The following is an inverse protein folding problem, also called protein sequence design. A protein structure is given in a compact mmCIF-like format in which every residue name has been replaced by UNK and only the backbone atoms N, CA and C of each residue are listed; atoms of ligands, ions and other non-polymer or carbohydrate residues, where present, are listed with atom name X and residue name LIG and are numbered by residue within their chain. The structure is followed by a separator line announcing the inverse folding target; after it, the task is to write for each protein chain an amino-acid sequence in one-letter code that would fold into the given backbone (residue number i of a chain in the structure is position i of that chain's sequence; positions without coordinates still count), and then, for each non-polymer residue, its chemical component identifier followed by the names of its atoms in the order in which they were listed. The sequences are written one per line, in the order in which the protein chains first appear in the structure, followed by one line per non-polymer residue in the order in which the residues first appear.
data_IF_502119718959
#
_entry.id   IF_502119718959
#
_cell.length_a   1.000
_cell.length_b   1.000
_cell.length_c   1.000
_cell.angle_alpha   90.00
_cell.angle_beta   90.00
_cell.angle_gamma   90.00
#
_symmetry.space_group_name_H-M   'P 1'
#
loop_
_entity.id
_entity.type
_entity.pdbx_description
1 polymer ?
#
# COMPACT_ATOMS: atom_id res chain seq x y z
N UNK A 1 35.77 2.15 17.41
CA UNK A 1 35.18 1.70 15.69
C UNK A 1 33.50 1.36 15.58
N UNK A 2 32.85 2.44 15.32
CA UNK A 2 31.20 2.39 16.03
C UNK A 2 30.81 3.29 14.23
N UNK A 3 30.77 2.59 13.45
CA UNK A 3 30.53 3.18 12.41
C UNK A 3 29.19 2.59 11.06
N UNK A 4 29.91 1.51 10.74
CA UNK A 4 28.24 0.68 10.32
C UNK A 4 27.10 0.62 10.55
N UNK A 5 26.54 0.63 11.71
CA UNK A 5 25.33 0.42 12.50
C UNK A 5 24.16 1.62 12.09
N UNK A 6 24.92 2.37 12.70
CA UNK A 6 24.05 4.02 12.84
C UNK A 6 23.83 4.23 11.20
N UNK A 7 24.35 4.03 10.31
CA UNK A 7 24.19 4.75 8.79
C UNK A 7 23.34 3.67 8.46
N UNK A 8 23.39 2.36 8.32
CA UNK A 8 22.52 1.45 8.18
C UNK A 8 21.03 2.03 8.83
N UNK A 9 20.57 2.12 10.31
CA UNK A 9 19.67 2.28 10.58
C UNK A 9 19.00 3.76 9.89
N UNK A 10 19.45 4.64 9.95
CA UNK A 10 19.54 6.08 9.07
C UNK A 10 18.96 5.87 7.76
N UNK A 11 19.51 4.56 6.62
CA UNK A 11 18.95 4.49 5.45
C UNK A 11 17.46 3.51 5.49
N UNK A 12 17.35 2.91 6.83
CA UNK A 12 15.98 2.20 6.87
C UNK A 12 15.13 3.21 7.47
N UNK A 13 15.25 4.03 8.53
CA UNK A 13 14.31 5.43 8.67
C UNK A 13 14.18 5.99 7.75
N UNK A 14 14.96 6.71 6.72
CA UNK A 14 15.16 7.35 5.74
C UNK A 14 14.03 6.48 4.40
N UNK A 15 14.08 5.33 4.41
CA UNK A 15 13.16 4.64 3.21
C UNK A 15 12.08 3.91 3.73
N UNK A 16 11.99 3.95 5.20
CA UNK A 16 10.06 4.14 5.89
C UNK A 16 9.54 5.59 5.78
N UNK A 17 10.30 6.44 6.03
CA UNK A 17 9.31 7.75 5.63
C UNK A 17 9.14 8.03 4.33
N UNK A 18 10.01 8.02 3.54
CA UNK A 18 9.33 8.22 1.95
C UNK A 18 8.41 6.68 1.93
N UNK A 19 8.17 5.45 2.08
CA UNK A 19 7.41 4.67 1.87
C UNK A 19 6.00 5.15 2.52
N UNK A 20 5.88 5.93 3.16
CA UNK A 20 4.63 6.44 4.49
C UNK A 20 4.40 7.37 3.50
N UNK A 21 4.76 8.30 2.99
CA UNK A 21 4.44 9.43 1.78
C UNK A 21 3.96 9.09 0.83
N UNK A 22 4.42 7.75 0.45
CA UNK A 22 3.73 7.13 -0.87
C UNK A 22 2.30 6.57 -0.30
N UNK A 23 2.20 5.75 0.33
CA UNK A 23 1.17 5.25 0.89
C UNK A 23 -0.01 6.22 1.40
N UNK A 24 0.27 7.27 2.08
CA UNK A 24 -0.52 8.49 2.24
C UNK A 24 -1.03 9.21 0.85
N UNK A 25 -0.29 8.98 0.15
CA UNK A 25 -0.53 10.13 -1.19
C UNK A 25 -1.54 9.20 -2.58
N UNK A 26 -0.45 8.00 -2.03
CA UNK A 26 -1.52 7.09 -2.56
C UNK A 26 -3.48 6.83 -2.23
N UNK A 27 -3.22 7.13 -0.54
CA UNK A 27 -4.73 6.80 -0.14
C UNK A 27 -4.86 7.63 -0.43
N UNK A 28 -4.90 8.85 -0.40
CA UNK A 28 -5.29 10.57 -0.61
C UNK A 28 -5.65 10.53 -2.06
N UNK A 29 -5.08 10.11 -3.10
CA UNK A 29 -4.70 10.26 -3.99
C UNK A 29 -6.35 9.62 -5.01
N UNK A 30 -6.58 8.33 -4.44
CA UNK A 30 -7.87 7.42 -4.37
C UNK A 30 -8.87 7.84 -3.69
N UNK A 31 -9.16 8.67 -2.40
CA UNK A 31 -10.25 9.18 -1.79
C UNK A 31 -10.29 10.44 -2.71
N UNK A 32 -9.89 11.10 -3.33
CA UNK A 32 -9.78 12.64 -4.06
C UNK A 32 -10.82 12.60 -5.24
N UNK A 33 -10.31 10.94 -5.84
CA UNK A 33 -10.76 10.95 -7.20
C UNK A 33 -12.23 10.26 -7.54
N UNK A 34 -12.41 9.65 -6.05
CA UNK A 34 -13.40 8.87 -5.89
C UNK A 34 -14.67 9.21 -5.17
N UNK A 35 -14.36 10.30 -4.45
CA UNK A 35 -15.27 11.45 -3.76
C UNK A 35 -15.39 10.88 -2.25
N UNK A 36 -14.20 9.92 -2.01
CA UNK A 36 -14.46 9.76 -0.77
C UNK A 36 -13.16 9.74 0.34
N UNK A 37 -13.38 9.80 1.54
CA UNK A 37 -12.32 9.71 2.15
C UNK A 37 -11.01 9.21 2.54
N UNK A 38 -10.14 9.54 3.39
CA UNK A 38 -9.08 8.26 2.88
C UNK A 38 -9.43 7.20 4.17
N UNK A 39 -9.98 7.36 5.44
CA UNK A 39 -10.33 6.66 6.29
C UNK A 39 -11.90 5.59 5.47
N UNK A 40 -12.47 6.07 4.65
CA UNK A 40 -13.31 5.40 3.51
C UNK A 40 -12.21 4.71 2.65
N UNK A 41 -11.46 5.02 2.23
CA UNK A 41 -10.78 4.62 1.17
C UNK A 41 -9.92 3.12 1.76
N UNK A 42 -9.32 3.53 3.01
CA UNK A 42 -8.66 2.54 3.94
C UNK A 42 -9.58 1.14 4.05
N UNK A 43 -10.88 1.75 4.46
CA UNK A 43 -11.78 0.52 4.96
C UNK A 43 -12.01 -0.44 3.76
N UNK A 44 -12.33 0.67 2.16
CA UNK A 44 -12.28 -0.36 1.33
C UNK A 44 -11.32 -1.56 1.01
N UNK A 45 -9.97 -0.78 0.88
CA UNK A 45 -9.13 -1.82 0.78
C UNK A 45 -8.75 -2.93 1.95
N UNK A 46 -9.35 -2.63 3.32
CA UNK A 46 -9.33 -3.32 4.17
C UNK A 46 -9.87 -4.88 3.94
N UNK A 47 -11.66 -4.44 3.38
CA UNK A 47 -12.75 -5.15 3.23
C UNK A 47 -12.33 -5.98 2.31
N UNK A 48 -11.89 -5.64 0.86
CA UNK A 48 -11.87 -6.11 -0.43
C UNK A 48 -10.80 -6.07 -0.97
N UNK A 49 -10.01 -7.17 -1.61
CA UNK A 49 -8.79 -7.01 -2.26
C UNK A 49 -8.99 -6.30 -3.90
N UNK A 50 -7.76 -6.10 -4.18
CA UNK A 50 -7.66 -5.35 -5.62
C UNK A 50 -9.04 -5.64 -6.71
N UNK A 51 -8.49 -6.96 -7.08
CA UNK A 51 -9.31 -8.39 -8.08
C UNK A 51 -10.82 -8.16 -7.63
N UNK A 52 -11.40 -8.16 -6.17
CA UNK A 52 -12.26 -7.81 -5.96
C UNK A 52 -13.06 -6.96 -6.27
N UNK A 53 -12.02 -5.89 -6.14
CA UNK A 53 -12.80 -3.94 -6.16
C UNK A 53 -13.23 -3.89 -7.88
N UNK A 54 -11.98 -4.49 -8.58
CA UNK A 54 -11.91 -4.29 -9.93
C UNK A 54 -13.21 -4.79 -10.80
N UNK A 55 -14.28 -5.91 -10.12
CA UNK A 55 -15.19 -6.92 -10.53
C UNK A 55 -16.32 -6.21 -9.99
N UNK A 56 -16.74 -4.61 -9.95
CA UNK A 56 -17.83 -4.07 -10.08
C UNK A 56 -18.97 -4.16 -8.95
N UNK A 57 -18.48 -5.69 -8.43
CA UNK A 57 -19.45 -6.56 -7.58
C UNK A 57 -19.07 -5.69 -5.95
N UNK A 58 -19.34 -4.42 -5.58
CA UNK A 58 -19.02 -4.31 -4.82
C UNK A 58 -20.18 -3.49 -3.71
N UNK A 59 -20.92 -4.00 -2.85
CA UNK A 59 -22.28 -3.89 -1.63
C UNK A 59 -21.03 -2.90 -0.60
N UNK A 60 -20.50 -2.17 -0.99
CA UNK A 60 -20.38 -1.38 0.20
C UNK A 60 -21.33 -0.01 -0.25
N UNK A 61 -21.84 0.16 0.54
CA UNK A 61 -23.08 0.80 0.86
C UNK A 61 -22.89 2.43 0.84
N UNK A 62 -21.61 2.59 0.18
CA UNK A 62 -21.12 4.07 -0.22
C UNK A 62 -21.20 4.73 -1.43
N UNK A 63 -21.78 5.34 -1.57
CA UNK A 63 -22.12 5.48 -3.08
C UNK A 63 -20.56 6.89 -3.70
N UNK A 64 -19.85 5.81 -4.40
CA UNK A 64 -18.56 6.75 -4.74
C UNK A 64 -18.18 6.19 -6.42
N UNK A 65 -17.96 7.28 -6.95
CA UNK A 65 -17.80 6.74 -8.54
C UNK A 65 -16.43 5.62 -8.68
N UNK A 66 -16.85 4.44 -9.14
CA UNK A 66 -16.72 2.94 -9.16
C UNK A 66 -15.21 2.98 -10.14
N UNK A 67 -15.63 3.67 -11.42
CA UNK A 67 -14.90 3.71 -12.87
C UNK A 67 -13.49 4.76 -12.43
N UNK A 68 -13.51 5.63 -11.25
CA UNK A 68 -12.28 6.91 -10.67
C UNK A 68 -11.89 6.19 -9.88
N UNK A 69 -12.43 5.37 -8.83
CA UNK A 69 -11.43 4.71 -7.72
C UNK A 69 -10.65 3.61 -8.50
N UNK A 70 -11.45 3.03 -9.09
CA UNK A 70 -10.78 1.82 -10.43
C UNK A 70 -9.69 2.20 -10.44
N UNK A 71 -9.63 3.60 -11.39
CA UNK A 71 -8.75 3.99 -12.26
C UNK A 71 -7.52 4.42 -10.90
N UNK A 72 -7.78 4.94 -10.20
CA UNK A 72 -7.28 5.91 -9.00
C UNK A 72 -6.03 4.71 -8.20
N UNK A 73 -7.25 3.74 -7.81
CA UNK A 73 -6.52 2.44 -7.51
C UNK A 73 -5.47 1.91 -8.21
N UNK A 74 -5.55 1.46 -9.43
CA UNK A 74 -4.78 1.14 -9.94
C UNK A 74 -3.05 1.82 -10.78
N UNK A 75 -3.28 3.36 -10.21
CA UNK A 75 -2.21 4.01 -10.10
C UNK A 75 -1.77 4.03 -8.76
N UNK A 76 -2.59 4.06 -7.56
CA UNK A 76 -1.79 3.95 -6.11
C UNK A 76 -1.02 2.43 -5.45
N UNK A 77 -1.60 1.44 -6.64
CA UNK A 77 -1.04 0.22 -6.70
C UNK A 77 0.40 0.23 -6.93
N UNK A 78 0.50 0.64 -8.38
CA UNK A 78 1.63 0.81 -9.28
C UNK A 78 2.90 1.81 -8.34
N UNK A 79 2.01 2.90 -8.11
CA UNK A 79 3.06 3.74 -7.09
C UNK A 79 3.99 2.46 -6.23
N UNK A 80 2.94 1.81 -5.61
CA UNK A 80 3.67 1.14 -4.32
C UNK A 80 4.39 -0.05 -4.97
N UNK A 81 3.84 -0.42 -5.90
CA UNK A 81 4.59 -1.61 -6.57
C UNK A 81 5.77 -0.87 -7.43
N UNK A 82 6.28 -0.06 -7.78
CA UNK A 82 7.30 0.42 -8.01
C UNK A 82 8.32 0.70 -6.55
N UNK A 83 7.44 1.01 -5.46
CA UNK A 83 8.49 1.73 -4.47
C UNK A 83 9.10 0.38 -4.07
N UNK A 84 8.01 -0.61 -3.46
CA UNK A 84 8.56 -1.69 -3.12
C UNK A 84 9.10 -3.04 -3.90
N UNK A 85 8.72 -3.48 -5.21
CA UNK A 85 9.07 -3.94 -5.88
C UNK A 85 8.16 -5.16 -5.88
N UNK A 86 6.79 -4.78 -5.07
CA UNK A 86 5.97 -6.24 -4.62
C UNK A 86 4.81 -5.84 -5.79
N UNK A 87 4.44 -7.33 -6.13
CA UNK A 87 2.56 -7.24 -7.06
C UNK A 87 1.90 -6.94 -6.37
N UNK A 88 0.99 -6.65 -7.41
CA UNK A 88 -0.60 -6.23 -6.84
C UNK A 88 -1.02 -7.10 -5.94
N UNK A 89 -0.84 -8.74 -6.09
CA UNK A 89 -1.58 -9.66 -5.32
C UNK A 89 -1.07 -9.20 -3.79
N UNK A 90 0.10 -9.53 -3.83
CA UNK A 90 1.44 -8.78 -2.01
C UNK A 90 0.53 -7.91 -1.66
N UNK A 91 0.21 -6.36 -2.67
CA UNK A 91 0.10 -5.14 -2.65
C UNK A 91 -1.48 -5.25 -1.69
N UNK A 92 -2.43 -6.15 -2.47
CA UNK A 92 -3.24 -6.65 -1.78
C UNK A 92 -3.44 -7.28 -0.67
N UNK A 93 -3.03 -7.96 -0.31
CA UNK A 93 -2.81 -8.99 0.39
C UNK A 93 -2.16 -8.03 1.87
N UNK A 94 -1.44 -7.21 1.58
CA UNK A 94 -1.25 -6.49 3.18
C UNK A 94 -2.29 -5.47 3.64
N UNK A 95 -3.19 -5.19 2.54
CA UNK A 95 -3.93 -4.21 2.95
C UNK A 95 -5.27 -5.05 3.93
N UNK A 96 -5.45 -5.86 2.56
CA UNK A 96 -6.58 -6.67 3.51
C UNK A 96 -6.26 -7.62 4.65
N UNK A 97 -4.64 -7.87 5.07
CA UNK A 97 -4.67 -8.83 6.30
C UNK A 97 -4.68 -7.99 7.54
N UNK A 98 -4.81 -6.58 7.71
CA UNK A 98 -5.51 -6.79 9.07
C UNK A 98 -6.67 -5.19 8.61
N UNK A 99 -7.34 -5.19 9.80
CA UNK A 99 -8.42 -4.60 9.96
C UNK A 99 -7.98 -3.65 10.88
N UNK A 100 -8.70 -2.15 10.34
CA UNK A 100 -8.43 -0.81 10.98
C UNK A 100 -7.05 -0.73 11.07
N UNK A 101 -6.18 -1.39 10.37
CA UNK A 101 -4.90 -0.98 10.29
C UNK A 101 -4.26 0.50 10.22
N UNK A 102 -3.76 1.49 11.14
CA UNK A 102 -2.88 2.02 10.77
C UNK A 102 -1.82 1.97 9.48
N UNK A 103 -1.57 3.68 9.14
CA UNK A 103 -1.17 3.73 8.03
C UNK A 103 0.64 3.02 7.96
N UNK A 104 0.88 3.45 9.57
CA UNK A 104 2.53 2.68 10.07
C UNK A 104 2.59 1.37 9.69
N UNK A 105 1.61 0.26 10.05
CA UNK A 105 1.17 -1.02 10.05
C UNK A 105 1.38 -1.01 8.89
N UNK A 106 0.95 -0.74 7.89
CA UNK A 106 0.54 -1.12 6.39
C UNK A 106 1.46 -0.95 6.01
N UNK A 107 2.73 -0.35 6.07
CA UNK A 107 3.89 0.81 5.59
C UNK A 107 5.08 -0.48 6.14
N UNK A 108 5.10 -1.04 7.42
CA UNK A 108 6.34 -1.71 7.97
C UNK A 108 5.53 -3.08 7.35
N UNK A 109 4.47 -3.65 7.11
CA UNK A 109 4.21 -5.14 6.10
C UNK A 109 4.84 -4.82 5.07
N UNK A 110 5.10 -3.85 4.32
CA UNK A 110 5.29 -3.54 2.69
C UNK A 110 6.31 -3.35 2.80
N UNK A 111 7.38 -2.84 3.38
CA UNK A 111 8.47 -2.75 3.78
C UNK A 111 9.36 -4.47 4.06
N UNK A 112 8.42 -4.69 5.71
CA UNK A 112 9.02 -6.54 5.59
C UNK A 112 9.31 -7.58 4.10
N UNK A 113 7.47 -7.30 3.86
CA UNK A 113 8.19 -8.34 2.33
C UNK A 113 8.50 -7.92 1.47
N UNK A 114 8.94 -6.38 1.18
CA UNK A 114 9.63 -6.13 0.04
C UNK A 114 11.05 -6.93 0.49
N UNK A 115 11.84 -6.72 1.83
CA UNK A 115 13.13 -7.50 1.96
C UNK A 115 12.85 -8.48 2.07
N UNK A 116 11.78 -9.54 1.92
CA UNK A 116 12.09 -10.66 1.79
C UNK A 116 12.13 -11.40 0.14
N UNK A 117 11.30 -10.49 -0.71
CA UNK A 117 11.38 -11.01 -1.79
C UNK A 117 12.68 -10.36 -2.34
N UNK A 118 13.55 -9.08 -2.17
CA UNK A 118 14.93 -9.34 -2.29
C UNK A 118 15.58 -10.14 -2.06
N UNK A 119 15.50 -10.83 -0.93
CA UNK A 119 16.63 -11.83 -0.71
C UNK A 119 16.21 -13.27 -0.99
N UNK A 120 14.89 -13.67 -1.24
CA UNK A 120 14.57 -14.53 -2.40
C UNK A 120 15.03 -14.78 -3.69
N UNK A 121 15.73 -13.38 -4.30
CA UNK A 121 16.28 -12.94 -5.60
C UNK A 121 17.84 -13.01 -5.61
N UNK A 122 18.07 -13.08 -4.39
CA UNK A 122 19.48 -12.73 -4.39
C UNK A 122 20.43 -14.08 -4.10
N UNK A 123 19.48 -15.37 -4.33
CA UNK A 123 19.62 -16.53 -3.85
C UNK A 123 19.38 -17.40 -4.75
N UNK A 124 19.26 -17.16 -6.09
CA UNK A 124 18.90 -17.96 -7.05
C UNK A 124 20.54 -17.34 -8.25
#
# INVERSE_FOLDING_TARGET
MMLPYAAAQQTEENDLAKLTVIVEEAIEFIAEKSGLTGQDTLQILEEFSVEEIRSEKHASGKSFNASKFNKALDKAIRSIAYATGLNTSEISNIFTGEKHAAVDSIVLRLREKSRQNRWSLSHY
#
